data_IF_611255551481
#
_entry.id   IF_611255551481
#
_cell.length_a   1.000
_cell.length_b   1.000
_cell.length_c   1.000
_cell.angle_alpha   90.00
_cell.angle_beta   90.00
_cell.angle_gamma   90.00
#
_symmetry.space_group_name_H-M   'P 1'
#
loop_
_entity.id
_entity.type
_entity.pdbx_description
1 polymer ?
#
# COMPACT_ATOMS: atom_id res chain seq x y z
N UNK A 1 -27.59 8.94 -23.00
CA UNK A 1 -26.75 10.39 -22.88
C UNK A 1 -25.41 9.80 -22.96
N UNK A 2 -24.60 10.82 -23.24
CA UNK A 2 -22.75 10.38 -23.10
C UNK A 2 -22.71 10.26 -21.98
N UNK A 3 -21.92 9.32 -21.16
CA UNK A 3 -21.37 9.03 -19.83
C UNK A 3 -20.27 10.19 -19.74
N UNK A 4 -20.28 10.93 -18.62
CA UNK A 4 -19.54 12.02 -18.61
C UNK A 4 -18.22 10.89 -17.40
N UNK A 5 -17.54 11.02 -17.72
CA UNK A 5 -16.14 10.59 -17.17
C UNK A 5 -14.88 11.66 -16.41
N UNK A 6 -14.81 11.31 -15.60
CA UNK A 6 -13.51 12.03 -14.76
C UNK A 6 -12.13 11.70 -14.20
N UNK A 7 -11.08 12.53 -13.92
CA UNK A 7 -10.02 11.82 -13.88
C UNK A 7 -9.74 11.79 -12.43
N UNK A 8 -10.49 11.90 -11.65
CA UNK A 8 -10.97 11.67 -10.08
C UNK A 8 -11.19 10.09 -9.99
N UNK A 9 -12.01 9.64 -10.23
CA UNK A 9 -12.01 8.51 -10.20
C UNK A 9 -11.31 7.36 -11.23
N UNK A 10 -10.95 6.08 -10.91
CA UNK A 10 -10.57 4.90 -11.50
C UNK A 10 -11.45 3.75 -11.11
N UNK A 11 -11.50 2.33 -12.10
CA UNK A 11 -11.74 1.62 -11.74
C UNK A 11 -10.50 0.25 -12.20
N UNK A 12 -10.00 -0.37 -10.91
CA UNK A 12 -8.81 -1.32 -11.13
C UNK A 12 -8.58 -2.19 -10.45
N UNK A 13 -7.65 -3.25 -10.49
CA UNK A 13 -6.64 -3.60 -10.05
C UNK A 13 -5.92 -2.84 -8.75
N UNK A 14 -6.02 -3.54 -7.95
CA UNK A 14 -5.01 -3.46 -6.47
C UNK A 14 -4.34 -4.56 -6.16
N UNK A 15 -2.79 -4.89 -5.85
CA UNK A 15 -1.73 -5.74 -5.63
C UNK A 15 -2.41 -6.15 -3.82
N UNK A 16 -2.02 -6.87 -2.97
CA UNK A 16 -2.29 -6.99 -2.07
C UNK A 16 -0.96 -6.71 -1.39
N UNK A 17 -1.32 -6.26 0.33
CA UNK A 17 -0.19 -5.11 0.59
C UNK A 17 1.09 -6.16 0.91
N UNK A 18 0.91 -7.21 0.96
CA UNK A 18 2.21 -7.70 1.58
C UNK A 18 3.31 -7.81 0.03
N UNK A 19 2.74 -7.63 -0.80
CA UNK A 19 3.68 -7.51 -2.18
C UNK A 19 4.02 -5.94 -2.34
N UNK A 20 3.47 -5.16 -1.34
CA UNK A 20 3.53 -3.56 -1.99
C UNK A 20 5.14 -3.28 -1.28
N UNK A 21 5.94 -3.48 -0.57
CA UNK A 21 7.10 -3.51 0.13
C UNK A 21 8.04 -2.35 -1.47
N UNK A 22 8.35 -3.90 -1.76
CA UNK A 22 8.81 -3.83 -3.09
C UNK A 22 8.83 -3.05 -4.10
N UNK A 23 7.42 -2.87 -4.57
CA UNK A 23 6.72 -2.17 -5.55
C UNK A 23 6.98 -0.55 -5.30
N UNK A 24 7.11 -0.22 -4.53
CA UNK A 24 6.57 1.07 -3.82
C UNK A 24 7.67 1.68 -3.07
N UNK A 25 9.26 0.91 -2.74
CA UNK A 25 10.59 1.54 -2.78
C UNK A 25 11.11 1.91 -4.06
N UNK A 26 10.87 1.43 -5.11
CA UNK A 26 10.84 1.74 -6.32
C UNK A 26 10.18 3.00 -6.58
N UNK A 27 8.81 2.49 -6.57
CA UNK A 27 8.02 3.91 -6.59
C UNK A 27 8.25 5.06 -6.37
N UNK A 28 8.41 5.02 -5.06
CA UNK A 28 8.59 6.37 -3.71
C UNK A 28 9.89 7.33 -4.46
N UNK A 29 11.00 6.85 -5.12
CA UNK A 29 11.87 7.68 -5.80
C UNK A 29 12.02 7.65 -7.27
N UNK A 30 10.98 7.51 -8.28
CA UNK A 30 10.78 7.33 -9.41
C UNK A 30 9.35 7.45 -9.92
N UNK A 31 8.34 7.63 -9.68
CA UNK A 31 6.78 7.71 -10.21
C UNK A 31 6.51 9.16 -9.42
N UNK A 32 6.45 10.01 -9.91
CA UNK A 32 5.57 11.58 -10.44
C UNK A 32 4.12 11.02 -9.19
N UNK A 33 3.36 9.89 -9.84
CA UNK A 33 2.32 9.58 -9.39
C UNK A 33 2.62 8.59 -7.74
N UNK A 34 3.51 8.35 -7.03
CA UNK A 34 3.50 7.88 -5.91
C UNK A 34 2.75 8.40 -4.99
N UNK A 35 3.06 9.68 -4.69
CA UNK A 35 2.00 10.02 -3.50
C UNK A 35 0.98 10.07 -3.68
N UNK A 36 -0.19 10.12 -4.48
CA UNK A 36 -1.74 9.75 -4.81
C UNK A 36 -2.01 8.89 -5.38
N UNK A 37 -1.33 7.74 -5.56
CA UNK A 37 -1.54 6.37 -6.07
C UNK A 37 -1.11 5.34 -5.18
N UNK A 38 -2.05 4.35 -4.98
CA UNK A 38 -1.45 2.98 -4.55
C UNK A 38 -0.69 2.18 -5.66
N UNK A 39 -0.07 1.29 -5.60
CA UNK A 39 0.16 0.32 -6.64
C UNK A 39 -1.07 -0.23 -7.51
N UNK A 40 -1.45 -0.13 -8.75
CA UNK A 40 -2.40 -0.78 -9.57
C UNK A 40 -2.45 -0.93 -10.41
N UNK A 41 -3.01 -1.19 -11.37
CA UNK A 41 -3.44 -2.05 -12.83
C UNK A 41 -4.66 -1.16 -13.06
N UNK A 42 -5.22 -0.23 -14.32
CA UNK A 42 -6.16 0.67 -14.13
C UNK A 42 -6.82 -0.64 -15.24
N UNK A 43 -8.28 -1.00 -15.25
CA UNK A 43 -8.85 -1.11 -16.08
C UNK A 43 -9.57 -0.34 -16.72
N UNK A 44 -10.19 0.53 -16.42
CA UNK A 44 -10.70 2.00 -17.00
C UNK A 44 -10.76 3.14 -16.28
N UNK A 45 -9.76 3.82 -16.68
CA UNK A 45 -9.26 5.28 -16.70
C UNK A 45 -9.31 6.53 -17.96
N UNK A 46 -9.60 7.54 -17.74
CA UNK A 46 -10.59 8.07 -16.44
C UNK A 46 -11.94 7.18 -16.32
N UNK A 47 -12.59 7.57 -15.65
CA UNK A 47 -13.87 6.80 -15.29
C UNK A 47 -14.91 7.24 -14.94
N UNK A 48 -16.52 6.83 -14.54
CA UNK A 48 -17.76 7.26 -13.88
C UNK A 48 -17.15 8.38 -12.52
N UNK A 49 -18.10 9.54 -12.51
CA UNK A 49 -18.14 10.00 -11.27
C UNK A 49 -18.50 9.18 -9.88
N UNK A 50 -17.70 9.37 -8.70
CA UNK A 50 -17.75 8.83 -7.70
C UNK A 50 -19.56 8.54 -7.08
N UNK A 51 -20.21 9.48 -7.50
CA UNK A 51 -21.71 9.31 -6.99
C UNK A 51 -22.59 7.91 -7.95
N UNK A 52 -21.92 7.71 -9.45
CA UNK A 52 -22.25 6.67 -9.77
C UNK A 52 -21.40 5.35 -9.37
N UNK A 53 -21.09 4.99 -8.82
CA UNK A 53 -20.45 3.66 -8.00
C UNK A 53 -21.52 2.54 -7.37
N UNK A 54 -22.33 2.93 -7.49
CA UNK A 54 -23.34 1.99 -6.69
C UNK A 54 -23.81 1.76 -7.39
N UNK A 55 -24.21 2.13 -8.51
CA UNK A 55 -25.02 1.97 -9.59
C UNK A 55 -24.13 0.95 -10.91
N UNK A 56 -22.82 1.35 -10.61
CA UNK A 56 -21.55 0.42 -11.33
C UNK A 56 -21.43 -0.90 -10.30
N UNK A 57 -21.46 -0.65 -9.50
CA UNK A 57 -21.13 -1.83 -8.49
C UNK A 57 -22.84 -3.06 -9.16
N UNK A 58 -23.73 -2.77 -8.92
CA UNK A 58 -25.20 -3.36 -9.42
C UNK A 58 -25.27 -4.06 -10.50
N UNK A 59 -24.15 -3.70 -11.42
CA UNK A 59 -24.13 -3.92 -13.27
C UNK A 59 -23.26 -4.89 -12.70
N UNK A 60 -21.83 -4.82 -12.27
CA UNK A 60 -20.53 -5.46 -12.91
C UNK A 60 -21.06 -6.89 -11.36
N UNK A 61 -21.29 -6.52 -10.21
CA UNK A 61 -21.13 -7.66 -9.44
C UNK A 61 -21.97 -9.12 -9.75
N UNK A 62 -22.93 -9.34 -10.24
CA UNK A 62 -23.51 -10.07 -10.92
C UNK A 62 -22.60 -10.97 -11.87
N UNK A 63 -22.15 -10.75 -12.42
CA UNK A 63 -21.05 -11.01 -13.78
C UNK A 63 -19.66 -11.22 -13.49
N UNK A 64 -19.15 -10.64 -12.25
CA UNK A 64 -17.55 -10.61 -11.52
C UNK A 64 -17.46 -11.77 -10.46
N UNK A 65 -18.76 -11.66 -10.02
CA UNK A 65 -18.89 -12.92 -8.82
C UNK A 65 -18.97 -14.23 -9.38
N UNK A 66 -19.50 -14.70 -10.53
CA UNK A 66 -18.89 -15.57 -11.47
C UNK A 66 -17.53 -16.07 -11.64
N UNK A 67 -16.57 -15.28 -11.84
CA UNK A 67 -15.44 -15.29 -12.42
C UNK A 67 -14.76 -16.10 -11.36
N UNK A 68 -14.10 -16.73 -11.32
CA UNK A 68 -12.87 -17.87 -10.14
C UNK A 68 -11.62 -16.21 -9.71
N UNK A 69 -11.46 -16.39 -8.55
CA UNK A 69 -9.81 -15.94 -8.35
C UNK A 69 -9.03 -16.23 -8.92
N UNK A 70 -7.85 -15.62 -9.90
CA UNK A 70 -6.61 -15.95 -10.25
C UNK A 70 -5.54 -15.65 -9.93
N UNK A 71 -4.39 -16.20 -9.96
CA UNK A 71 -2.87 -15.96 -10.06
C UNK A 71 -2.16 -15.07 -10.89
N UNK A 72 -1.67 -14.02 -10.20
CA UNK A 72 -0.33 -13.00 -11.14
C UNK A 72 0.64 -13.06 -10.42
N UNK A 73 1.57 -13.30 -11.48
CA UNK A 73 3.25 -12.84 -11.49
C UNK A 73 3.79 -11.97 -12.14
N UNK A 74 4.49 -11.30 -11.76
CA UNK A 74 5.85 -10.42 -12.06
C UNK A 74 6.88 -10.92 -11.32
N UNK A 75 7.47 -11.16 -12.62
CA UNK A 75 9.31 -11.64 -12.62
C UNK A 75 10.23 -10.77 -13.11
N UNK A 76 11.42 -10.71 -13.74
CA UNK A 76 12.03 -10.12 -14.10
C UNK A 76 12.00 -9.73 -15.33
N UNK A 77 11.51 -10.61 -16.27
CA UNK A 77 11.18 -10.75 -17.46
C UNK A 77 9.50 -9.81 -17.88
N UNK A 78 9.11 -9.39 -16.81
CA UNK A 78 7.50 -8.55 -16.30
C UNK A 78 7.89 -6.97 -16.45
N UNK A 79 9.21 -6.25 -16.48
CA UNK A 79 9.75 -4.96 -16.85
C UNK A 79 9.33 -4.74 -18.16
N UNK A 80 9.04 -3.33 -18.45
CA UNK A 80 8.61 -3.16 -19.71
C UNK A 80 8.39 -1.64 -19.51
N UNK A 81 8.82 -0.75 -20.54
CA UNK A 81 8.59 0.89 -20.85
C UNK A 81 7.70 0.74 -22.14
N UNK A 82 7.10 2.26 -21.88
CA UNK A 82 6.84 3.25 -23.28
C UNK A 82 7.21 4.57 -23.06
N UNK A 83 6.88 4.68 -23.95
CA UNK A 83 7.55 6.52 -24.37
C UNK A 83 6.37 7.50 -24.28
N UNK A 84 6.96 8.61 -23.50
CA UNK A 84 5.63 9.22 -23.17
C UNK A 84 5.93 10.78 -24.43
N UNK A 85 5.07 11.69 -23.94
CA UNK A 85 5.32 12.62 -25.06
C UNK A 85 7.22 12.78 -24.48
N UNK A 86 7.88 13.73 -25.82
CA UNK A 86 9.30 14.18 -25.73
C UNK A 86 10.51 13.04 -25.45
N UNK A 87 11.11 13.34 -24.39
CA UNK A 87 12.37 12.04 -24.16
C UNK A 87 11.98 11.32 -22.95
N UNK A 88 10.56 11.32 -22.39
CA UNK A 88 10.52 11.24 -20.75
C UNK A 88 9.66 9.18 -21.60
N UNK A 89 10.00 8.52 -20.61
CA UNK A 89 9.64 7.05 -20.99
C UNK A 89 9.13 6.75 -19.34
N UNK A 90 7.57 6.00 -19.36
CA UNK A 90 7.01 5.28 -18.44
C UNK A 90 8.04 3.74 -18.28
N UNK A 91 8.20 3.42 -17.25
CA UNK A 91 8.39 2.06 -16.92
C UNK A 91 7.35 1.28 -15.53
N UNK A 92 7.09 -0.01 -16.07
CA UNK A 92 6.35 -0.74 -15.43
C UNK A 92 6.25 -1.95 -15.72
N UNK A 93 5.52 -2.76 -14.68
CA UNK A 93 5.38 -4.54 -14.91
C UNK A 93 4.30 -4.69 -15.60
N UNK A 94 4.58 -5.53 -16.81
CA UNK A 94 3.71 -6.87 -17.33
C UNK A 94 2.71 -7.82 -16.62
N UNK A 95 1.87 -8.26 -16.28
CA UNK A 95 1.76 -9.66 -16.02
C UNK A 95 2.53 -10.98 -16.90
N UNK A 96 3.52 -11.98 -16.31
CA UNK A 96 4.27 -12.75 -17.04
C UNK A 96 2.98 -13.14 -18.13
N UNK A 97 1.69 -13.97 -17.39
CA UNK A 97 0.41 -14.12 -18.08
C UNK A 97 -0.18 -12.83 -17.68
N UNK A 98 -0.82 -12.52 -18.73
CA UNK A 98 -1.86 -11.42 -18.53
C UNK A 98 -3.60 -11.71 -19.13
N UNK A 99 -3.68 -13.25 -19.50
CA UNK A 99 -5.02 -13.83 -20.22
C UNK A 99 -5.90 -13.52 -19.10
N UNK A 100 -5.72 -14.09 -17.93
CA UNK A 100 -7.09 -13.54 -17.12
C UNK A 100 -7.56 -12.40 -17.05
N UNK A 101 -6.39 -10.89 -16.84
CA UNK A 101 -6.72 -10.23 -16.43
C UNK A 101 -6.86 -8.91 -18.13
N UNK A 102 -6.64 -9.45 -19.02
CA UNK A 102 -7.46 -9.09 -20.39
C UNK A 102 -8.94 -9.34 -20.40
N UNK A 103 -9.38 -11.03 -20.38
CA UNK A 103 -10.45 -11.16 -20.29
C UNK A 103 -11.66 -10.86 -19.04
N UNK A 104 -10.99 -10.49 -18.21
CA UNK A 104 -11.49 -9.87 -16.99
C UNK A 104 -11.73 -7.96 -17.42
N UNK A 105 -10.72 -7.50 -17.89
CA UNK A 105 -10.59 -5.93 -18.37
C UNK A 105 -12.16 -6.13 -19.60
N UNK A 106 -11.89 -7.04 -20.37
CA UNK A 106 -13.12 -7.79 -22.34
C UNK A 106 -14.44 -7.55 -21.32
N UNK A 107 -14.13 -8.19 -19.93
CA UNK A 107 -16.03 -8.58 -19.57
C UNK A 107 -16.32 -7.28 -18.84
N UNK A 108 -15.64 -6.59 -18.33
CA UNK A 108 -16.04 -5.05 -17.54
C UNK A 108 -16.29 -4.20 -18.76
N UNK A 109 -15.59 -4.26 -19.53
CA UNK A 109 -15.64 -3.13 -21.01
C UNK A 109 -16.90 -3.33 -21.70
N UNK A 110 -17.62 -4.55 -22.01
CA UNK A 110 -18.60 -4.94 -22.20
C UNK A 110 -20.02 -4.61 -22.02
N UNK A 111 -19.97 -4.91 -20.71
CA UNK A 111 -21.10 -4.44 -19.70
C UNK A 111 -21.03 -2.43 -19.61
N UNK A 112 -20.05 -2.30 -19.63
CA UNK A 112 -20.08 -0.67 -19.05
C UNK A 112 -19.68 0.31 -20.59
N UNK A 113 -20.23 -0.35 -21.82
CA UNK A 113 -19.37 -0.06 -23.19
C UNK A 113 -19.77 2.05 -23.39
N UNK A 114 -20.67 2.17 -22.41
CA UNK A 114 -20.93 4.11 -22.78
C UNK A 114 -19.30 4.43 -22.04
N UNK A 115 -19.11 3.93 -21.45
CA UNK A 115 -17.71 4.55 -20.80
C UNK A 115 -16.18 4.52 -21.07
N UNK A 116 -16.00 3.78 -22.17
CA UNK A 116 -14.39 3.25 -22.43
C UNK A 116 -14.55 3.77 -23.62
N UNK A 117 -14.32 5.01 -23.95
CA UNK A 117 -13.99 5.96 -25.92
C UNK A 117 -12.58 5.43 -26.43
N UNK A 118 -11.17 4.60 -25.68
CA UNK A 118 -10.60 4.78 -26.55
C UNK A 118 -10.41 3.60 -27.26
N UNK A 119 -9.91 3.40 -28.46
CA UNK A 119 -9.51 2.38 -29.36
C UNK A 119 -8.13 1.55 -29.30
N UNK A 120 -7.54 2.01 -28.24
CA UNK A 120 -6.18 1.49 -28.03
C UNK A 120 -6.44 -0.05 -27.29
N UNK A 121 -6.15 -1.66 -27.88
CA UNK A 121 -6.06 -2.16 -27.06
C UNK A 121 -6.05 -2.38 -25.64
N UNK A 122 -6.32 -3.02 -24.96
CA UNK A 122 -5.97 -2.94 -23.18
C UNK A 122 -4.66 -3.76 -22.96
N UNK A 123 -3.95 -3.23 -21.83
CA UNK A 123 -2.41 -3.94 -21.99
C UNK A 123 -2.13 -3.49 -20.48
N UNK A 124 -2.00 -4.50 -19.59
CA UNK A 124 -2.11 -4.98 -18.02
C UNK A 124 -0.65 -4.54 -17.82
N UNK A 125 -1.09 -3.36 -17.34
CA UNK A 125 0.09 -2.86 -16.28
C UNK A 125 0.45 -2.46 -15.27
N UNK A 126 1.58 -2.30 -14.30
CA UNK A 126 1.62 -1.46 -12.94
C UNK A 126 2.55 -0.82 -13.25
N UNK A 127 2.79 0.79 -13.02
CA UNK A 127 3.37 1.73 -13.29
C UNK A 127 4.89 1.87 -11.89
N UNK A 128 5.98 1.71 -12.16
CA UNK A 128 7.08 1.75 -11.31
C UNK A 128 7.31 3.18 -11.13
N UNK A 129 7.62 3.91 -12.20
CA UNK A 129 8.24 5.17 -12.33
C UNK A 129 8.21 6.13 -13.64
N UNK A 130 8.92 7.36 -13.75
CA UNK A 130 9.47 7.26 -15.30
C UNK A 130 11.20 8.36 -15.08
N UNK A 131 11.31 8.38 -16.28
CA UNK A 131 13.21 8.53 -16.42
C UNK A 131 12.77 8.42 -18.07
N UNK A 132 13.99 9.06 -18.72
CA UNK A 132 14.55 9.56 -19.71
C UNK A 132 14.91 8.67 -20.63
N UNK A 133 14.93 8.58 -22.05
CA UNK A 133 14.81 7.86 -23.44
C UNK A 133 15.97 6.96 -23.36
N UNK A 134 17.33 8.31 -22.62
CA UNK A 134 18.65 7.45 -22.66
C UNK A 134 18.74 6.83 -21.11
N UNK A 135 18.10 6.96 -20.34
CA UNK A 135 18.32 6.05 -19.54
C UNK A 135 17.74 4.88 -19.11
N UNK A 136 16.76 4.94 -20.11
CA UNK A 136 15.63 3.56 -19.58
C UNK A 136 15.92 2.47 -19.55
N UNK A 137 17.11 2.45 -20.66
CA UNK A 137 18.23 0.51 -20.46
C UNK A 137 18.49 0.37 -19.22
N UNK A 138 19.32 1.32 -18.71
CA UNK A 138 20.27 1.12 -17.22
C UNK A 138 19.04 0.69 -16.28
N UNK A 139 18.04 1.44 -16.13
CA UNK A 139 17.14 1.35 -14.81
C UNK A 139 16.19 0.40 -15.46
N UNK A 140 16.55 -0.49 -15.96
CA UNK A 140 16.04 -1.64 -16.48
C UNK A 140 16.28 -2.75 -15.72
N UNK A 141 17.72 -2.76 -16.44
CA UNK A 141 18.98 -3.56 -15.85
C UNK A 141 18.76 -3.48 -14.73
N UNK A 142 19.10 -2.55 -14.01
CA UNK A 142 19.17 -2.06 -12.66
C UNK A 142 18.26 -3.13 -11.17
N UNK A 143 17.13 -2.52 -11.82
CA UNK A 143 15.76 -2.90 -11.41
C UNK A 143 15.60 -3.97 -11.85
N UNK A 144 15.69 -4.89 -12.75
CA UNK A 144 15.97 -6.81 -13.17
C UNK A 144 16.94 -7.68 -12.39
N UNK A 145 17.98 -6.97 -12.13
CA UNK A 145 18.92 -7.23 -11.56
C UNK A 145 18.51 -7.94 -9.77
N UNK A 146 17.73 -6.76 -9.27
CA UNK A 146 17.59 -6.87 -7.52
C UNK A 146 16.04 -7.13 -7.42
N UNK A 147 15.11 -7.35 -8.53
CA UNK A 147 13.41 -7.67 -8.60
C UNK A 147 13.39 -8.95 -7.85
N UNK A 148 12.84 -9.54 -7.08
CA UNK A 148 12.21 -10.76 -6.87
C UNK A 148 11.15 -10.87 -7.46
N UNK A 149 10.65 -11.58 -7.65
CA UNK A 149 9.24 -12.72 -8.26
C UNK A 149 7.93 -12.22 -6.78
N UNK A 150 7.64 -11.58 -7.46
CA UNK A 150 6.07 -11.29 -6.65
C UNK A 150 5.25 -12.25 -7.44
N UNK A 151 4.20 -12.79 -6.55
CA UNK A 151 3.29 -13.09 -6.79
C UNK A 151 1.65 -13.24 -5.91
N UNK A 152 0.60 -13.16 -6.50
CA UNK A 152 -0.88 -12.78 -5.53
C UNK A 152 -2.01 -13.14 -6.72
N UNK A 153 -2.99 -13.49 -5.61
CA UNK A 153 -4.50 -13.83 -6.28
C UNK A 153 -4.59 -12.52 -6.30
N UNK A 154 -5.47 -12.73 -7.45
CA UNK A 154 -6.64 -11.27 -7.88
C UNK A 154 -8.03 -11.84 -7.63
N UNK A 155 -8.66 -12.08 -6.58
CA UNK A 155 -10.09 -11.76 -5.99
C UNK A 155 -10.88 -10.82 -5.94
N UNK A 156 -10.73 -9.65 -6.18
CA UNK A 156 -11.37 -8.71 -6.31
C UNK A 156 -10.48 -7.42 -7.74
N UNK A 157 -12.32 -6.60 -8.11
CA UNK A 157 -12.08 -5.49 -8.66
C UNK A 157 -11.91 -4.07 -7.62
N UNK A 158 -11.65 -2.62 -8.30
CA UNK A 158 -11.32 -1.66 -6.91
C UNK A 158 -12.33 -0.34 -7.94
N UNK A 159 -13.42 0.14 -7.21
CA UNK A 159 -13.53 1.62 -7.78
C UNK A 159 -13.08 2.61 -6.34
N UNK A 160 -12.15 3.51 -7.11
CA UNK A 160 -11.15 4.37 -6.34
C UNK A 160 -11.57 5.41 -6.50
N UNK A 161 -11.79 6.53 -5.66
CA UNK A 161 -11.52 7.85 -6.50
C UNK A 161 -10.49 9.10 -4.94
N UNK A 162 -10.61 10.29 -5.67
CA UNK A 162 -9.97 11.35 -5.10
C UNK A 162 -10.53 12.62 -5.13
N UNK A 163 -10.34 13.49 -4.10
CA UNK A 163 -10.79 14.71 -4.26
C UNK A 163 -10.52 15.28 -5.07
N UNK A 164 -11.11 17.13 -5.80
CA UNK A 164 -10.77 17.57 -6.82
C UNK A 164 -9.69 18.52 -6.60
N UNK A 165 -8.49 17.87 -6.02
CA UNK A 165 -6.88 18.38 -6.13
C UNK A 165 -6.16 17.35 -6.27
N UNK A 166 -5.12 17.80 -7.47
CA UNK A 166 -3.90 16.93 -8.01
C UNK A 166 -3.51 16.23 -7.07
N UNK A 167 -2.47 16.64 -5.65
CA UNK A 167 -2.23 16.10 -5.24
C UNK A 167 -2.91 14.77 -4.03
N UNK A 168 -4.21 15.36 -4.30
CA UNK A 168 -5.08 14.40 -3.36
C UNK A 168 -5.20 12.81 -3.79
N UNK A 169 -4.65 11.85 -2.24
CA UNK A 169 -4.88 10.70 -2.65
C UNK A 169 -6.17 9.63 -3.45
N UNK A 170 -6.02 9.00 -4.11
CA UNK A 170 -6.53 7.68 -4.19
C UNK A 170 -7.37 6.98 -2.68
N UNK A 171 -8.12 6.73 -2.80
CA UNK A 171 -8.81 6.03 -1.83
C UNK A 171 -9.71 4.91 -2.48
N UNK A 172 -9.66 3.75 -1.83
CA UNK A 172 -10.33 2.63 -2.40
C UNK A 172 -12.35 3.07 -1.80
N UNK A 173 -13.23 3.11 -2.41
CA UNK A 173 -14.51 3.39 -2.32
C UNK A 173 -15.53 2.28 -2.49
N UNK A 174 -15.25 1.21 -3.42
CA UNK A 174 -15.93 0.44 -3.23
C UNK A 174 -15.22 -1.16 -3.83
N UNK A 175 -15.82 -2.14 -3.61
CA UNK A 175 -15.14 -3.38 -4.37
C UNK A 175 -15.69 -4.05 -4.72
N UNK A 176 -15.56 -4.82 -5.52
CA UNK A 176 -16.54 -6.37 -6.30
C UNK A 176 -15.45 -7.45 -6.49
N UNK A 177 -16.06 -8.53 -5.70
CA UNK A 177 -15.29 -9.63 -5.10
C UNK A 177 -15.58 -10.60 -6.78
N UNK A 178 -14.42 -11.61 -7.06
CA UNK A 178 -14.67 -12.90 -8.02
C UNK A 178 -14.84 -13.95 -6.94
N UNK A 179 -16.08 -14.53 -7.37
CA UNK A 179 -16.18 -15.94 -6.42
C UNK A 179 -16.05 -16.97 -6.71
N UNK A 180 -16.08 -17.43 -7.86
CA UNK A 180 -16.55 -18.36 -9.07
C UNK A 180 -17.41 -19.08 -8.75
N UNK A 181 -18.88 -18.38 -8.64
CA UNK A 181 -20.08 -18.79 -8.54
C UNK A 181 -20.90 -19.41 -9.70
N UNK A 182 -21.38 -20.40 -9.63
CA UNK A 182 -21.93 -20.96 -10.99
C UNK A 182 -23.59 -21.17 -10.71
N UNK A 183 -24.11 -21.12 -11.72
CA UNK A 183 -25.81 -20.60 -11.70
C UNK A 183 -26.48 -21.53 -10.88
N UNK A 184 -26.77 -21.30 -9.73
CA UNK A 184 -28.01 -21.63 -8.80
C UNK A 184 -28.68 -20.46 -9.02
N UNK A 185 -29.93 -20.83 -9.71
CA UNK A 185 -31.02 -19.47 -9.52
C UNK A 185 -31.51 -19.24 -8.13
N UNK A 186 -30.69 -17.55 -8.44
CA UNK A 186 -31.59 -17.24 -7.05
C UNK A 186 -32.81 -17.26 -6.56
N UNK A 187 -33.02 -18.17 -5.25
CA UNK A 187 -34.47 -17.93 -4.66
C UNK A 187 -34.71 -16.28 -4.54
N UNK A 188 -35.37 -15.57 -5.15
CA UNK A 188 -35.88 -14.39 -5.27
C UNK A 188 -36.38 -14.24 -3.31
N UNK A 189 -35.56 -14.02 -2.56
CA UNK A 189 -35.51 -13.92 -0.61
C UNK A 189 -34.18 -14.02 -0.27
N UNK A 190 -33.71 -12.46 -0.29
CA UNK A 190 -33.60 -11.47 0.54
C UNK A 190 -34.43 -10.88 0.70
N UNK A 191 -35.58 -10.52 1.36
CA UNK A 191 -36.43 -9.81 1.84
C UNK A 191 -35.37 -9.30 3.21
N UNK A 192 -35.32 -7.92 3.40
CA UNK A 192 -34.99 -6.93 4.40
C UNK A 192 -33.77 -7.94 5.39
N UNK A 193 -33.06 -8.46 5.29
CA UNK A 193 -31.90 -8.12 6.50
C UNK A 193 -31.54 -6.61 6.17
N UNK A 194 -32.41 -5.37 6.49
CA UNK A 194 -31.29 -4.52 7.28
C UNK A 194 -30.70 -4.55 8.09
N UNK A 195 -29.82 -5.80 8.12
CA UNK A 195 -28.76 -5.72 8.71
C UNK A 195 -27.63 -4.31 8.20
N UNK A 196 -27.85 -2.97 8.79
CA UNK A 196 -27.34 -2.27 9.01
C UNK A 196 -25.89 -2.59 9.37
N UNK A 197 -24.82 -2.87 8.85
CA UNK A 197 -23.55 -2.95 8.73
C UNK A 197 -23.64 -2.04 10.51
N UNK A 198 -23.68 -2.73 11.48
CA UNK A 198 -22.81 -1.86 13.14
C UNK A 198 -21.32 -2.04 12.04
N UNK A 199 -21.36 -0.41 11.40
CA UNK A 199 -20.27 -0.43 11.45
C UNK A 199 -19.51 -0.07 12.25
N UNK A 200 -18.27 -1.52 12.81
CA UNK A 200 -17.46 -1.99 13.86
C UNK A 200 -16.36 -0.37 13.39
N UNK A 201 -16.15 0.35 14.16
CA UNK A 201 -15.27 1.87 13.71
C UNK A 201 -14.05 1.19 13.52
N UNK A 202 -14.09 1.58 12.27
CA UNK A 202 -12.34 1.12 11.24
C UNK A 202 -11.42 2.10 11.80
N UNK A 203 -10.68 1.42 12.96
CA UNK A 203 -9.50 1.70 13.46
C UNK A 203 -8.83 1.97 12.68
N UNK A 204 -8.15 3.53 12.49
CA UNK A 204 -7.09 3.32 11.86
C UNK A 204 -6.20 4.19 12.62
N UNK A 205 -4.89 3.26 12.48
CA UNK A 205 -3.43 3.84 12.94
C UNK A 205 -2.18 4.58 12.24
N UNK A 206 -2.29 6.13 12.96
CA UNK A 206 -1.53 6.92 12.26
C UNK A 206 -0.07 6.42 12.46
N UNK A 207 0.89 6.08 11.62
CA UNK A 207 2.41 5.76 12.02
C UNK A 207 3.43 5.79 11.52
N UNK A 208 4.57 5.95 12.11
CA UNK A 208 5.64 5.90 11.14
C UNK A 208 5.98 4.40 10.69
N UNK A 209 6.24 4.15 9.24
CA UNK A 209 6.89 2.91 8.95
C UNK A 209 8.81 3.07 8.81
N UNK A 210 9.26 1.43 9.22
CA UNK A 210 10.43 1.77 9.59
C UNK A 210 10.42 1.60 7.35
N UNK A 211 11.45 2.13 6.99
CA UNK A 211 12.60 1.53 5.55
C UNK A 211 12.98 0.54 5.88
N UNK A 212 12.53 -0.74 4.35
CA UNK A 212 12.95 -1.74 4.26
C UNK A 212 14.30 -2.50 4.50
N UNK A 213 15.89 -1.04 4.44
CA UNK A 213 16.83 -1.11 4.03
C UNK A 213 17.58 -0.78 5.65
N UNK A 214 16.17 -0.16 6.46
CA UNK A 214 16.67 -0.12 8.06
C UNK A 214 16.60 -1.36 8.80
N UNK A 215 15.42 -2.20 8.39
CA UNK A 215 14.95 -3.48 8.95
C UNK A 215 15.90 -4.21 8.53
N UNK A 216 16.66 -4.61 7.45
CA UNK A 216 17.56 -5.38 6.30
C UNK A 216 18.68 -5.19 7.43
N UNK A 217 19.29 -4.49 8.33
CA UNK A 217 20.51 -4.03 8.64
C UNK A 217 20.69 -5.33 10.04
N UNK A 218 19.60 -5.47 10.37
CA UNK A 218 19.62 -6.24 11.56
C UNK A 218 18.84 -7.61 11.63
N UNK A 219 18.17 -8.14 10.45
CA UNK A 219 17.30 -9.30 10.29
C UNK A 219 18.43 -10.63 10.48
N UNK A 220 19.99 -10.65 10.32
CA UNK A 220 20.87 -11.77 10.58
C UNK A 220 20.83 -11.57 12.37
N UNK A 221 20.61 -11.13 13.11
CA UNK A 221 20.30 -11.02 14.98
C UNK A 221 18.95 -11.68 14.92
N UNK A 222 18.79 -12.35 13.92
CA UNK A 222 17.42 -13.24 14.59
C UNK A 222 17.75 -14.73 13.65
N UNK A 223 18.79 -14.82 13.57
CA UNK A 223 18.88 -16.38 12.75
C UNK A 223 19.11 -17.12 13.89
N UNK A 224 18.29 -17.91 13.78
CA UNK A 224 17.81 -19.56 14.64
C UNK A 224 17.52 -19.01 15.99
N UNK A 225 16.21 -18.63 16.45
CA UNK A 225 15.48 -17.53 17.25
C UNK A 225 13.62 -17.67 16.87
N UNK A 226 12.93 -17.53 17.65
CA UNK A 226 11.94 -17.88 17.47
C UNK A 226 11.06 -16.98 16.71
N UNK A 227 11.69 -15.38 16.51
CA UNK A 227 11.62 -14.29 15.97
C UNK A 227 10.38 -14.29 15.16
N UNK A 228 9.64 -13.34 14.99
CA UNK A 228 7.80 -13.74 14.18
C UNK A 228 8.10 -12.21 14.02
N UNK A 229 8.26 -11.20 12.85
CA UNK A 229 8.30 -9.85 12.20
C UNK A 229 6.98 -10.02 12.32
N UNK A 230 6.51 -8.30 12.72
CA UNK A 230 5.34 -7.64 12.33
C UNK A 230 5.22 -7.53 10.64
N UNK A 231 4.33 -7.82 10.29
CA UNK A 231 3.61 -7.43 8.81
C UNK A 231 4.48 -5.90 8.13
N UNK A 232 4.52 -5.13 9.53
CA UNK A 232 5.24 -3.56 9.02
C UNK A 232 5.71 -3.33 10.63
N UNK A 233 7.29 -2.92 10.39
CA UNK A 233 7.41 -2.51 11.49
C UNK A 233 7.71 -1.36 11.57
N UNK A 234 6.80 -0.64 12.84
CA UNK A 234 6.42 0.62 13.01
C UNK A 234 6.00 1.09 14.11
N UNK A 235 5.95 2.59 14.56
CA UNK A 235 5.72 3.28 15.55
C UNK A 235 4.29 3.90 15.32
N UNK A 236 3.26 3.38 16.62
CA UNK A 236 2.03 3.88 16.34
C UNK A 236 2.38 5.39 17.48
N UNK A 237 1.51 6.26 16.04
CA UNK A 237 1.72 7.75 16.98
C UNK A 237 -0.09 7.77 17.83
N UNK A 238 -1.13 7.44 16.96
CA UNK A 238 -2.62 7.66 17.54
C UNK A 238 -3.66 6.51 16.36
N UNK A 239 -4.44 6.56 17.52
CA UNK A 239 -5.81 5.92 17.11
C UNK A 239 -7.26 7.05 16.29
N UNK A 240 -7.27 6.55 15.36
CA UNK A 240 -8.81 7.45 14.26
C UNK A 240 -9.83 6.56 13.97
N UNK A 241 -10.81 6.47 14.89
CA UNK A 241 -12.09 6.00 14.03
C UNK A 241 -12.38 6.08 12.75
N UNK A 242 -12.81 7.17 12.27
CA UNK A 242 -12.71 7.66 10.82
C UNK A 242 -11.68 8.45 10.23
N UNK A 243 -10.31 8.05 10.77
CA UNK A 243 -9.45 8.74 10.21
C UNK A 243 -9.42 10.60 10.52
N UNK A 244 -8.37 10.77 10.53
CA UNK A 244 -7.72 12.41 10.70
C UNK A 244 -8.85 13.10 9.34
N UNK A 245 -9.80 13.74 9.49
CA UNK A 245 -10.50 14.29 8.72
C UNK A 245 -10.09 16.05 8.74
N UNK A 246 -9.58 16.17 9.47
CA UNK A 246 -9.30 17.60 9.89
C UNK A 246 -7.58 18.27 9.05
N UNK A 247 -8.13 19.17 8.15
CA UNK A 247 -6.94 19.83 7.25
C UNK A 247 -5.79 20.41 8.10
N UNK A 248 -6.32 20.42 9.29
CA UNK A 248 -5.49 21.23 10.52
C UNK A 248 -3.92 20.19 10.78
N UNK A 249 -4.49 19.01 10.72
CA UNK A 249 -3.87 17.87 10.99
C UNK A 249 -2.43 17.61 9.76
N UNK A 250 -3.13 17.79 8.57
CA UNK A 250 -2.33 17.69 7.46
C UNK A 250 -1.58 18.72 7.05
N UNK A 251 -1.84 20.04 7.49
CA UNK A 251 -1.03 21.35 7.14
C UNK A 251 0.11 21.26 8.32
N UNK A 252 -0.02 21.05 9.76
CA UNK A 252 0.54 20.78 10.51
C UNK A 252 1.83 19.50 10.03
N UNK A 253 1.44 18.26 9.88
CA UNK A 253 2.71 16.78 9.66
C UNK A 253 3.71 17.57 8.39
N UNK A 254 2.48 18.49 7.21
CA UNK A 254 3.40 18.36 5.65
C UNK A 254 4.29 20.00 6.04
N UNK A 255 4.16 20.91 6.97
CA UNK A 255 4.81 21.79 6.98
C UNK A 255 6.06 21.45 8.62
N UNK A 256 5.78 20.11 8.89
CA UNK A 256 7.01 19.71 10.11
C UNK A 256 7.92 19.75 9.34
N UNK A 257 9.51 19.81 9.45
CA UNK A 257 10.63 19.47 8.92
C UNK A 257 11.03 17.93 9.19
N UNK A 258 11.43 17.32 8.04
CA UNK A 258 11.76 15.63 8.35
C UNK A 258 13.29 15.43 9.18
N UNK A 259 12.85 14.44 9.75
CA UNK A 259 14.16 14.07 10.92
C UNK A 259 13.99 12.69 10.98
N UNK A 260 15.44 12.37 11.64
CA UNK A 260 15.66 11.31 11.71
C UNK A 260 15.58 10.78 13.31
N UNK A 261 15.11 9.27 13.21
CA UNK A 261 15.28 8.53 14.35
C UNK A 261 16.56 7.56 14.59
N UNK A 262 17.38 7.84 15.84
CA UNK A 262 18.39 7.10 16.40
C UNK A 262 18.64 5.95 17.30
N UNK A 263 19.19 4.83 16.29
CA UNK A 263 19.14 3.71 18.50
C UNK A 263 20.52 3.07 18.57
N UNK A 264 20.43 2.80 20.03
CA UNK A 264 21.46 2.65 19.93
C UNK A 264 21.70 1.25 21.10
N UNK A 265 22.79 0.84 21.66
CA UNK A 265 22.86 -0.44 22.29
C UNK A 265 21.81 -0.52 23.43
N UNK A 266 21.42 0.33 24.30
CA UNK A 266 20.36 0.08 25.19
C UNK A 266 18.49 0.17 24.53
N UNK A 267 18.49 0.92 23.45
CA UNK A 267 17.36 0.98 22.37
C UNK A 267 16.44 -0.65 22.64
N UNK A 268 17.26 -1.09 22.42
CA UNK A 268 16.09 -2.83 22.21
C UNK A 268 15.46 -3.22 23.76
N UNK A 269 14.21 -3.47 23.24
CA UNK A 269 13.73 -3.90 24.44
C UNK A 269 12.47 -4.87 24.44
N UNK A 270 11.99 -5.50 25.49
CA UNK A 270 11.45 -6.62 25.32
C UNK A 270 9.67 -6.62 26.44
N UNK A 271 8.54 -7.00 25.79
CA UNK A 271 7.45 -6.89 26.54
C UNK A 271 6.84 -8.18 26.99
N UNK A 272 6.90 -8.39 28.41
CA UNK A 272 6.84 -9.77 28.54
C UNK A 272 5.30 -10.13 28.62
N UNK A 273 4.48 -9.25 28.83
CA UNK A 273 3.38 -9.48 29.27
C UNK A 273 2.92 -9.75 27.52
N UNK A 274 2.95 -9.05 26.27
CA UNK A 274 2.84 -9.13 24.80
C UNK A 274 3.69 -10.11 24.36
N UNK A 275 4.90 -10.57 24.28
CA UNK A 275 6.03 -11.18 24.22
C UNK A 275 6.90 -10.01 23.04
N UNK A 276 6.06 -8.77 23.48
CA UNK A 276 6.48 -8.29 21.86
C UNK A 276 8.27 -7.54 22.20
N UNK A 277 8.82 -7.75 20.87
CA UNK A 277 10.33 -7.18 20.52
C UNK A 277 10.02 -5.82 19.87
N UNK A 278 10.87 -5.01 20.76
CA UNK A 278 10.74 -3.40 20.69
C UNK A 278 12.25 -2.68 20.04
N UNK A 279 12.29 -1.49 19.48
CA UNK A 279 13.55 -0.50 19.61
C UNK A 279 12.46 0.86 20.19
N UNK A 280 13.69 1.46 21.51
CA UNK A 280 13.05 2.63 21.59
C UNK A 280 14.05 4.00 20.69
N UNK A 281 13.81 5.25 20.38
CA UNK A 281 14.69 5.93 20.20
C UNK A 281 15.05 6.95 20.78
N UNK A 282 16.23 6.71 20.93
CA UNK A 282 17.53 7.84 21.98
C UNK A 282 16.68 9.33 21.89
N UNK A 283 16.01 9.70 21.04
CA UNK A 283 16.01 10.91 20.36
C UNK A 283 14.60 10.96 19.98
N UNK A 284 13.86 10.51 21.21
CA UNK A 284 12.02 10.55 21.00
C UNK A 284 11.30 11.71 21.15
N UNK A 285 11.44 12.92 21.29
CA UNK A 285 11.55 14.28 21.57
C UNK A 285 11.18 14.71 20.00
N UNK A 286 12.28 14.41 18.77
CA UNK A 286 11.99 14.63 17.52
C UNK A 286 10.20 13.91 17.08
N UNK A 287 9.97 12.55 17.75
CA UNK A 287 8.44 12.22 17.17
C UNK A 287 7.60 13.32 18.31
N UNK A 288 7.67 13.50 19.22
CA UNK A 288 7.06 14.56 20.03
C UNK A 288 7.03 15.40 19.88
N UNK A 289 7.78 16.03 18.79
CA UNK A 289 7.55 17.57 18.11
C UNK A 289 6.51 17.94 17.02
N UNK A 290 5.80 16.15 16.60
CA UNK A 290 4.21 16.27 15.86
C UNK A 290 3.00 16.68 16.92
N UNK A 291 3.15 16.31 18.38
CA UNK A 291 2.29 16.61 18.99
C UNK A 291 0.96 15.90 18.58
N UNK A 292 0.94 14.40 18.28
CA UNK A 292 0.14 13.65 17.92
C UNK A 292 0.33 12.59 18.47
N UNK A 293 1.18 12.09 19.32
CA UNK A 293 1.70 10.82 20.20
C UNK A 293 0.80 10.66 20.96
N UNK A 294 -0.30 10.04 21.37
CA UNK A 294 -1.43 9.55 22.49
C UNK A 294 -0.63 8.47 23.77
N UNK A 295 0.35 9.83 24.64
CA UNK A 295 1.47 9.47 25.73
C UNK A 295 0.53 8.57 26.76
N UNK A 296 -0.69 8.34 26.54
CA UNK A 296 -1.40 7.34 27.63
C UNK A 296 -1.38 6.15 26.97
N UNK A 297 -0.95 5.87 25.82
CA UNK A 297 -1.12 4.60 24.65
C UNK A 297 0.01 3.92 23.91
N UNK A 298 0.93 5.09 23.53
CA UNK A 298 2.35 4.78 22.62
C UNK A 298 3.20 5.60 23.35
N UNK A 299 4.66 4.99 23.81
CA UNK A 299 5.48 5.71 23.97
C UNK A 299 7.05 5.78 23.22
N UNK A 300 6.00 6.31 21.44
CA UNK A 300 7.08 6.05 20.55
C UNK A 300 8.45 4.67 20.60
N UNK A 301 7.22 3.59 20.54
CA UNK A 301 8.19 2.26 20.27
C UNK A 301 8.45 1.98 18.74
N UNK A 302 9.39 1.68 18.34
CA UNK A 302 9.13 1.10 16.96
C UNK A 302 8.81 -1.10 16.85
N UNK A 303 7.85 -1.05 16.81
CA UNK A 303 7.71 -2.45 17.53
C UNK A 303 8.19 -3.45 16.03
N UNK A 304 8.94 -4.21 16.42
CA UNK A 304 10.02 -5.09 15.68
C UNK A 304 8.50 -6.55 15.37
N UNK A 305 8.47 -6.66 16.23
CA UNK A 305 8.03 -8.36 16.18
C UNK A 305 7.51 -8.77 17.06
N UNK A 306 7.16 -10.50 17.75
CA UNK A 306 7.10 -11.22 18.46
C UNK A 306 8.31 -12.08 18.90
N UNK A 307 8.47 -12.33 19.58
CA UNK A 307 10.13 -13.30 20.76
C UNK A 307 9.14 -14.33 21.64
N UNK A 308 9.98 -15.46 21.78
CA UNK A 308 9.63 -15.88 23.18
C UNK A 308 10.83 -15.26 23.86
N UNK A 309 10.48 -15.17 25.42
CA UNK A 309 11.22 -15.01 26.51
C UNK A 309 12.79 -15.32 26.42
N UNK A 310 12.76 -16.67 25.92
CA UNK A 310 14.53 -17.52 26.78
C UNK A 310 15.08 -16.89 24.99
N UNK A 311 14.70 -16.38 24.15
CA UNK A 311 15.59 -16.13 23.09
C UNK A 311 15.97 -14.53 23.29
N UNK A 312 15.57 -14.02 24.28
CA UNK A 312 15.05 -12.46 24.29
C UNK A 312 17.06 -12.08 24.67
N UNK A 313 17.62 -12.84 25.87
CA UNK A 313 18.37 -12.38 26.39
C UNK A 313 19.94 -12.36 25.20
N UNK A 314 19.78 -13.75 24.09
CA UNK A 314 20.29 -14.08 22.36
C UNK A 314 20.46 -12.94 21.78
N UNK A 315 19.32 -12.13 21.61
CA UNK A 315 19.20 -10.95 21.18
C UNK A 315 19.75 -9.84 21.66
N UNK A 316 19.12 -9.39 22.00
CA UNK A 316 20.07 -8.61 23.24
C UNK A 316 21.61 -8.40 22.90
N UNK A 317 22.14 -9.68 23.32
CA UNK A 317 23.30 -9.82 23.05
C UNK A 317 23.97 -8.96 21.76
N UNK A 318 23.29 -10.21 20.56
CA UNK A 318 23.49 -9.87 19.56
C UNK A 318 23.45 -8.22 18.77
N UNK A 319 22.21 -7.56 19.34
CA UNK A 319 22.28 -6.48 19.31
C UNK A 319 23.13 -5.34 19.58
N UNK A 320 23.40 -5.67 20.80
CA UNK A 320 24.25 -4.71 21.60
C UNK A 320 25.98 -4.73 20.89
N UNK A 321 26.07 -5.87 20.62
CA UNK A 321 27.69 -6.29 19.30
C UNK A 321 27.16 -5.47 18.19
N UNK A 322 26.46 -5.64 17.73
CA UNK A 322 25.88 -4.83 16.38
C UNK A 322 25.82 -3.44 16.49
N UNK A 323 25.49 -2.68 17.79
CA UNK A 323 25.63 -1.36 17.70
C UNK A 323 26.75 -0.75 17.93
N UNK A 324 27.56 -1.58 18.94
CA UNK A 324 29.09 -0.81 19.30
C UNK A 324 30.13 -0.72 17.79
N UNK A 325 29.57 -0.81 16.66
CA UNK A 325 29.85 -0.62 15.09
C UNK A 325 29.37 0.02 14.53
N UNK A 326 28.45 0.11 15.03
CA UNK A 326 26.92 0.97 13.79
C UNK A 326 26.02 1.92 14.71
N UNK A 327 25.72 3.05 14.03
CA UNK A 327 24.30 3.34 14.73
C UNK A 327 22.99 3.18 13.82
N UNK A 328 22.35 2.59 14.25
CA UNK A 328 20.82 2.26 13.16
C UNK A 328 20.19 3.56 13.50
N UNK A 329 19.67 3.98 12.55
CA UNK A 329 18.74 5.25 12.18
C UNK A 329 18.26 5.14 10.97
N UNK A 330 17.05 5.49 10.82
CA UNK A 330 16.31 6.17 9.80
C UNK A 330 15.69 7.31 9.35
N UNK A 331 15.73 7.95 8.15
CA UNK A 331 14.82 9.42 8.57
C UNK A 331 14.14 9.21 7.65
N UNK A 332 13.09 9.87 8.72
CA UNK A 332 10.97 9.79 8.80
C UNK A 332 11.27 10.82 7.99
N UNK A 333 10.74 10.89 6.62
CA UNK A 333 10.34 11.86 5.60
C UNK A 333 8.45 11.76 5.30
N UNK A 334 7.84 10.90 6.15
CA UNK A 334 6.46 10.42 6.14
C UNK A 334 5.97 10.00 7.31
N UNK A 335 4.37 10.38 7.20
CA UNK A 335 3.65 9.74 8.42
C UNK A 335 2.51 8.56 8.05
N UNK A 336 2.17 7.87 8.06
CA UNK A 336 1.01 7.07 7.21
C UNK A 336 0.04 6.55 7.84
N UNK A 337 -1.48 6.66 7.36
CA UNK A 337 -2.51 6.36 7.84
C UNK A 337 -2.76 4.85 7.54
N UNK A 338 -2.96 4.28 8.71
CA UNK A 338 -3.31 2.53 8.16
C UNK A 338 -4.71 1.90 8.77
N UNK A 339 -5.31 0.99 8.11
CA UNK A 339 -6.45 0.56 8.86
C UNK A 339 -5.83 -0.54 9.58
N UNK A 340 -6.61 -0.89 10.52
CA UNK A 340 -6.51 -2.25 11.44
C UNK A 340 -5.85 -3.20 10.61
N UNK A 341 -6.10 -3.60 9.54
CA UNK A 341 -5.30 -4.42 8.82
C UNK A 341 -3.53 -4.09 8.27
N UNK A 342 -3.08 -3.16 8.31
CA UNK A 342 -2.03 -3.12 7.99
C UNK A 342 -2.52 -1.95 6.86
N UNK A 343 -3.44 -1.70 5.89
CA UNK A 343 -3.32 -1.29 5.06
C UNK A 343 -3.20 0.15 4.97
N UNK A 344 -2.73 0.23 3.73
CA UNK A 344 -2.32 1.78 3.68
C UNK A 344 -3.32 2.65 3.62
N UNK A 345 -3.99 3.89 3.71
CA UNK A 345 -5.15 4.78 3.85
C UNK A 345 -4.71 6.28 2.94
N UNK A 346 -3.56 6.53 3.82
CA UNK A 346 -3.13 7.99 3.71
C UNK A 346 -1.56 8.20 3.80
N UNK A 347 -0.99 9.24 2.90
CA UNK A 347 0.38 9.20 3.33
C UNK A 347 0.98 10.88 3.77
N UNK A 348 1.52 11.31 4.87
CA UNK A 348 1.28 12.50 5.15
C UNK A 348 3.28 12.75 4.57
N UNK A 349 3.42 13.94 3.74
CA UNK A 349 5.05 14.00 2.99
C UNK A 349 5.35 15.11 4.43
N UNK A 350 6.03 14.54 5.04
CA UNK A 350 7.34 16.10 6.09
C UNK A 350 7.83 16.82 5.05
N UNK A 351 7.77 18.08 5.35
CA UNK A 351 8.97 19.24 4.71
C UNK A 351 10.08 18.86 4.41
N UNK A 352 10.78 18.93 3.32
CA UNK A 352 12.06 18.48 2.98
C UNK A 352 13.39 19.66 3.73
#
# INVERSE_FOLDING_TARGET
MASVTTTQTALCLIPPDNVWEQIQSIRSIHDKAYPRWMPHINFIYPFTPECNFDNIKTQLEPILNRIKPFQIQFDQSSFHYFKQRGDECTYHLRPKNSTDVVELQKLIQNQLLNLIKNKRAFEAHLTLGQTTTSKISDVLIEMQAVWKTIEFTVDRVYMISRENHPENLFTIKNEILLLGQENETLPLAISNLTINPIKSPSINYLSIIAPNEFSSRFLHLFENTSFRPCKSIRIILAEYENGPIDSDLRSKLESTTKFTLDFEQNSIGYDQTTSRLFLKPINIESIRQLNIIDDNKYDGTLTLGEIHKNDFDKISDRFMKSCASNIYKFEIDRIHLMDLNGRFKFVFRLKI
#
